data_IF_175128234604
#
_entry.id   IF_175128234604
#
_cell.length_a   1.000
_cell.length_b   1.000
_cell.length_c   1.000
_cell.angle_alpha   90.00
_cell.angle_beta   90.00
_cell.angle_gamma   90.00
#
_symmetry.space_group_name_H-M   'P 1'
#
loop_
_entity.id
_entity.type
_entity.pdbx_description
1 polymer ?
#
# COMPACT_ATOMS: atom_id res chain seq x y z
N UNK A 1 -34.15 -4.73 -4.87
CA UNK A 1 -33.60 -4.03 -3.48
C UNK A 1 -33.24 -5.56 -2.43
N UNK A 2 -32.59 -5.77 -2.08
CA UNK A 2 -31.76 -5.26 -1.52
C UNK A 2 -30.10 -5.80 -1.31
N UNK A 3 -28.79 -6.31 -1.93
CA UNK A 3 -27.77 -6.69 -1.49
C UNK A 3 -26.83 -6.00 -2.03
N UNK A 4 -26.27 -4.72 -1.76
CA UNK A 4 -24.80 -4.32 -1.60
C UNK A 4 -23.88 -5.25 -0.40
N UNK A 5 -23.07 -6.25 -1.66
CA UNK A 5 -21.93 -6.65 -0.63
C UNK A 5 -21.34 -5.71 -0.49
N UNK A 6 -21.42 -5.38 0.35
CA UNK A 6 -20.25 -4.17 0.98
C UNK A 6 -19.52 -4.88 1.64
N UNK A 7 -18.00 -5.49 1.20
CA UNK A 7 -17.17 -5.68 1.95
C UNK A 7 -16.44 -5.21 3.04
N UNK A 8 -16.12 -5.78 4.27
CA UNK A 8 -16.11 -4.89 5.18
C UNK A 8 -14.33 -4.86 4.98
N UNK A 9 -14.12 -3.18 4.52
CA UNK A 9 -12.86 -2.48 4.86
C UNK A 9 -11.56 -2.92 5.86
N UNK A 10 -10.76 -1.98 5.90
CA UNK A 10 -9.90 -2.20 6.85
C UNK A 10 -10.56 -1.57 8.43
N UNK A 11 -11.32 -0.93 8.34
CA UNK A 11 -11.61 -0.59 9.65
C UNK A 11 -12.24 -1.58 10.68
N UNK A 12 -13.15 -2.55 9.65
CA UNK A 12 -14.13 -3.94 10.91
C UNK A 12 -12.97 -5.17 10.95
N UNK A 13 -11.87 -5.23 10.19
CA UNK A 13 -10.66 -6.03 10.05
C UNK A 13 -10.26 -5.61 11.77
N UNK A 14 -9.64 -4.22 11.66
CA UNK A 14 -9.23 -3.54 12.93
C UNK A 14 -9.75 -3.22 13.89
N UNK A 15 -11.35 -3.78 13.94
CA UNK A 15 -12.14 -3.47 15.01
C UNK A 15 -12.16 -5.36 15.67
N UNK A 16 -12.26 -6.25 14.85
CA UNK A 16 -12.03 -7.65 15.68
C UNK A 16 -11.25 -7.91 16.29
N UNK A 17 -9.80 -7.32 15.66
CA UNK A 17 -8.79 -7.94 15.98
C UNK A 17 -7.83 -6.49 17.19
N UNK A 18 -9.05 -6.24 17.73
CA UNK A 18 -8.91 -5.14 19.00
C UNK A 18 -7.42 -4.05 18.58
N UNK A 19 -7.14 -3.71 17.10
CA UNK A 19 -6.09 -2.75 16.87
C UNK A 19 -6.87 -1.40 16.43
N UNK A 20 -6.11 -0.74 17.52
CA UNK A 20 -6.37 0.91 17.57
C UNK A 20 -6.00 0.87 16.12
N UNK A 21 -6.45 2.19 15.20
CA UNK A 21 -6.40 2.35 13.83
C UNK A 21 -6.00 4.06 13.49
N UNK A 22 -4.74 4.39 14.16
CA UNK A 22 -4.59 5.83 13.70
C UNK A 22 -4.07 6.36 12.68
N UNK A 23 -4.98 7.02 11.95
CA UNK A 23 -4.46 7.76 10.89
C UNK A 23 -4.49 9.00 10.68
N UNK A 24 -3.37 9.49 9.51
CA UNK A 24 -2.44 10.97 9.61
C UNK A 24 -3.53 11.38 8.76
N UNK A 25 -3.17 12.80 8.92
CA UNK A 25 -4.42 13.80 8.15
C UNK A 25 -3.50 13.97 6.76
N UNK A 26 -4.60 14.45 6.19
CA UNK A 26 -3.83 13.86 4.28
C UNK A 26 -3.08 15.29 4.34
N UNK A 27 -2.20 15.07 3.76
CA UNK A 27 -1.10 16.04 2.77
C UNK A 27 -0.01 16.57 3.92
N UNK A 28 0.16 15.40 4.87
CA UNK A 28 0.82 15.32 5.87
C UNK A 28 2.53 14.70 5.70
N UNK A 29 2.91 14.62 5.00
CA UNK A 29 4.31 13.38 4.24
C UNK A 29 4.93 12.80 5.79
N UNK A 30 5.42 14.20 6.25
CA UNK A 30 6.43 14.10 7.33
C UNK A 30 6.03 12.90 8.58
N UNK A 31 4.73 13.11 9.02
CA UNK A 31 3.96 11.52 9.97
C UNK A 31 4.76 10.26 9.02
N UNK A 32 4.48 9.96 7.43
CA UNK A 32 4.49 9.00 6.81
C UNK A 32 5.91 8.73 6.42
N UNK A 33 7.05 9.45 7.08
CA UNK A 33 8.17 9.46 6.74
C UNK A 33 9.51 8.46 6.65
N UNK A 34 8.86 7.00 8.17
CA UNK A 34 9.32 5.83 8.00
C UNK A 34 9.33 5.45 6.71
N UNK A 35 8.13 4.91 6.53
CA UNK A 35 7.12 3.68 5.48
C UNK A 35 7.64 4.65 3.75
N UNK A 36 7.70 5.73 3.89
CA UNK A 36 8.32 6.94 2.52
C UNK A 36 9.74 6.17 2.49
N UNK A 37 10.76 6.33 3.58
CA UNK A 37 12.23 5.53 3.66
C UNK A 37 12.17 4.38 3.19
N UNK A 38 11.42 3.94 3.89
CA UNK A 38 11.20 1.79 3.83
C UNK A 38 11.01 2.00 2.16
N UNK A 39 9.80 2.03 1.48
CA UNK A 39 9.67 2.53 0.01
C UNK A 39 10.64 2.87 -0.77
N UNK A 40 11.23 3.89 -0.50
CA UNK A 40 12.41 4.10 -0.75
C UNK A 40 13.60 2.86 -1.12
N UNK A 41 13.61 2.60 -0.54
CA UNK A 41 14.73 1.42 -0.07
C UNK A 41 14.47 0.02 -0.81
N UNK A 42 13.24 -0.03 -1.19
CA UNK A 42 12.98 -1.16 -1.47
C UNK A 42 12.40 -1.33 -2.94
N UNK A 43 12.10 -0.06 -3.20
CA UNK A 43 11.75 0.47 -4.41
C UNK A 43 13.46 0.18 -5.20
N UNK A 44 14.42 1.02 -4.57
CA UNK A 44 16.03 1.52 -5.00
C UNK A 44 16.26 -0.21 -5.40
N UNK A 45 16.23 -1.10 -4.54
CA UNK A 45 16.82 -2.97 -4.92
C UNK A 45 15.85 -3.23 -6.43
N UNK A 46 14.79 -2.90 -5.99
CA UNK A 46 13.98 -3.58 -7.47
C UNK A 46 14.16 -2.52 -9.34
N UNK A 47 14.70 -1.91 -8.94
CA UNK A 47 14.79 -0.64 -9.89
C UNK A 47 16.20 -1.55 -10.40
N UNK A 48 17.20 -1.82 -9.56
CA UNK A 48 18.80 -2.01 -9.64
C UNK A 48 18.37 -3.79 -10.09
N UNK A 49 17.23 -4.18 -9.63
CA UNK A 49 17.33 -5.55 -9.73
C UNK A 49 16.86 -6.18 -11.62
N UNK A 50 15.86 -5.52 -11.18
CA UNK A 50 14.90 -5.55 -12.34
C UNK A 50 14.91 -4.93 -13.98
N UNK A 51 15.75 -4.07 -13.59
CA UNK A 51 15.75 -2.40 -15.08
C UNK A 51 14.24 -2.82 -15.69
N UNK A 52 13.49 -2.05 -15.15
CA UNK A 52 12.39 -2.22 -15.92
C UNK A 52 12.12 -1.08 -16.91
N UNK A 53 12.33 -1.07 -18.32
CA UNK A 53 12.55 -0.45 -19.37
C UNK A 53 10.95 0.52 -19.66
N UNK A 54 9.75 -0.07 -18.77
CA UNK A 54 8.49 0.80 -18.71
C UNK A 54 7.55 0.04 -17.90
N UNK A 55 6.42 0.58 -18.03
CA UNK A 55 5.41 0.44 -17.28
C UNK A 55 5.00 -0.94 -17.29
N UNK A 56 4.56 -1.05 -18.34
CA UNK A 56 4.23 -2.86 -18.57
C UNK A 56 4.64 -3.93 -18.52
N UNK A 57 6.18 -3.34 -18.52
CA UNK A 57 6.99 -4.92 -17.79
C UNK A 57 6.88 -4.67 -16.21
N UNK A 58 6.76 -3.70 -15.28
CA UNK A 58 6.83 -4.01 -14.17
C UNK A 58 5.03 -4.58 -13.59
N UNK A 59 4.43 -3.39 -15.02
CA UNK A 59 2.71 -4.55 -14.38
C UNK A 59 2.47 -5.87 -14.75
N UNK A 60 3.46 -6.38 -15.99
CA UNK A 60 3.50 -8.00 -16.18
C UNK A 60 3.94 -8.54 -14.64
N UNK A 61 5.57 -8.33 -13.85
CA UNK A 61 6.07 -8.49 -12.83
C UNK A 61 5.45 -8.73 -11.76
N UNK A 62 4.29 -7.46 -11.49
CA UNK A 62 3.00 -7.89 -10.41
C UNK A 62 2.22 -8.88 -10.51
N UNK A 63 2.02 -9.08 -11.52
CA UNK A 63 0.96 -9.98 -11.87
C UNK A 63 0.79 -11.67 -12.07
N UNK A 64 2.35 -11.57 -12.29
CA UNK A 64 3.22 -13.30 -11.70
C UNK A 64 2.90 -13.41 -10.90
#
# INVERSE_FOLDING_TARGET
MTGLIVEPGCHFACAELAIEQRRTKLRHPWTNGPVGRMNRTIKEATDKRFHHGGHDQLCRHLAA
#
